data_IF_648089801547
#
_entry.id   IF_648089801547
#
_cell.length_a   1.000
_cell.length_b   1.000
_cell.length_c   1.000
_cell.angle_alpha   90.00
_cell.angle_beta   90.00
_cell.angle_gamma   90.00
#
_symmetry.space_group_name_H-M   'P 1'
#
loop_
_entity.id
_entity.type
_entity.pdbx_description
1 polymer ?
#
# COMPACT_ATOMS: atom_id res chain seq x y z
N UNK A 1 -32.77 -8.10 6.49
CA UNK A 1 -32.41 -6.49 6.47
C UNK A 1 -31.48 -6.02 7.37
N UNK A 2 -30.24 -6.84 7.08
CA UNK A 2 -28.63 -6.21 7.78
C UNK A 2 -27.93 -5.66 7.17
N UNK A 3 -27.99 -4.07 7.21
CA UNK A 3 -27.08 -3.07 6.50
C UNK A 3 -25.89 -3.22 7.38
N UNK A 4 -24.82 -3.39 6.14
CA UNK A 4 -23.19 -3.32 6.54
C UNK A 4 -23.66 -1.79 7.04
N UNK A 5 -22.84 -2.14 8.57
CA UNK A 5 -22.50 -0.61 8.72
C UNK A 5 -20.69 -0.62 8.63
N UNK A 6 -20.45 0.19 8.28
CA UNK A 6 -19.37 1.16 8.85
C UNK A 6 -19.28 2.12 9.52
N UNK A 7 -18.39 1.36 10.64
CA UNK A 7 -18.63 2.62 11.79
C UNK A 7 -18.09 3.94 11.28
N UNK A 8 -18.13 4.63 10.39
CA UNK A 8 -18.07 6.18 10.43
C UNK A 8 -17.38 6.74 11.62
N UNK A 9 -16.47 6.90 12.24
CA UNK A 9 -15.90 7.59 13.22
C UNK A 9 -15.09 8.80 12.41
N UNK A 10 -15.30 9.76 12.79
CA UNK A 10 -15.04 11.32 12.44
C UNK A 10 -13.51 11.62 12.56
N UNK A 11 -12.84 11.98 11.49
CA UNK A 11 -11.37 12.56 11.32
C UNK A 11 -10.53 12.82 12.62
N UNK A 12 -9.59 12.33 13.91
CA UNK A 12 -8.59 12.68 14.32
C UNK A 12 -7.83 13.23 13.45
N UNK A 13 -7.81 14.10 12.91
CA UNK A 13 -6.40 14.94 12.64
C UNK A 13 -5.37 15.03 13.69
N UNK A 14 -4.55 14.13 13.58
CA UNK A 14 -3.17 14.14 14.17
C UNK A 14 -2.48 15.38 13.58
N UNK A 15 -2.69 16.29 14.76
CA UNK A 15 -1.82 17.72 14.00
C UNK A 15 -0.83 17.60 14.56
N UNK A 16 0.53 17.73 13.17
CA UNK A 16 1.86 17.48 13.71
C UNK A 16 1.91 19.27 14.34
N UNK A 17 3.51 19.31 15.34
CA UNK A 17 3.39 20.02 16.13
C UNK A 17 3.40 21.73 15.87
N UNK A 18 3.04 22.79 16.39
CA UNK A 18 3.41 24.11 16.43
C UNK A 18 4.77 24.88 15.64
N UNK A 19 4.86 25.50 15.11
CA UNK A 19 5.76 26.44 14.70
C UNK A 19 4.96 27.78 14.49
N UNK A 20 5.18 28.09 16.09
CA UNK A 20 4.18 29.53 15.62
C UNK A 20 5.64 30.82 15.58
N UNK A 21 5.37 31.73 15.07
CA UNK A 21 5.73 32.78 14.41
C UNK A 21 5.46 33.90 15.42
N UNK A 22 6.15 34.76 15.61
CA UNK A 22 6.43 36.22 15.56
C UNK A 22 5.81 36.37 17.37
N UNK A 23 7.06 37.33 18.18
CA UNK A 23 7.07 38.78 18.53
C UNK A 23 7.97 39.63 18.56
N UNK A 24 8.05 40.65 17.78
CA UNK A 24 9.26 41.42 17.75
C UNK A 24 9.12 42.39 19.05
N UNK A 25 10.52 42.24 19.40
CA UNK A 25 10.98 43.92 20.22
C UNK A 25 12.26 43.30 20.50
N UNK A 26 12.99 44.43 19.48
CA UNK A 26 13.98 45.29 20.25
C UNK A 26 13.91 46.26 21.29
N UNK A 27 15.04 46.96 21.99
CA UNK A 27 15.69 47.39 21.61
C UNK A 27 17.49 46.93 22.52
N UNK A 28 18.54 47.64 22.33
CA UNK A 28 19.58 48.15 22.84
C UNK A 28 21.12 47.04 22.46
N UNK A 29 21.65 47.72 22.37
CA UNK A 29 23.80 47.68 22.19
C UNK A 29 24.27 46.99 23.30
N UNK A 30 25.29 46.12 23.43
CA UNK A 30 26.93 46.72 23.24
C UNK A 30 27.19 45.45 23.69
N UNK A 31 28.89 44.78 22.89
CA UNK A 31 29.34 43.40 23.08
C UNK A 31 30.49 43.74 23.92
N UNK A 32 31.14 43.37 24.63
CA UNK A 32 32.34 42.93 25.35
C UNK A 32 32.69 41.69 25.43
N UNK A 33 33.70 41.22 25.29
CA UNK A 33 35.04 40.71 25.26
C UNK A 33 35.17 38.76 25.72
N UNK A 34 36.20 38.31 25.42
CA UNK A 34 36.98 37.12 25.61
C UNK A 34 37.56 36.95 26.70
N UNK A 35 38.08 36.00 27.29
CA UNK A 35 39.17 34.95 27.99
C UNK A 35 38.83 34.14 28.58
N UNK A 36 39.30 32.80 29.00
CA UNK A 36 40.51 32.12 28.54
C UNK A 36 40.68 31.05 29.10
N UNK A 37 41.62 30.28 28.37
CA UNK A 37 41.95 28.82 29.16
C UNK A 37 42.10 28.83 30.48
N UNK A 38 42.03 27.45 31.48
CA UNK A 38 43.46 27.04 31.38
C UNK A 38 43.24 25.58 33.16
N UNK A 39 43.47 24.74 32.26
CA UNK A 39 43.86 23.75 33.69
C UNK A 39 42.64 23.06 34.83
N UNK A 40 42.81 21.94 35.31
CA UNK A 40 43.67 20.95 35.73
C UNK A 40 43.50 19.62 36.00
N UNK A 41 43.98 18.23 35.26
CA UNK A 41 43.57 16.94 36.05
C UNK A 41 42.93 16.91 37.63
N UNK A 42 42.64 15.76 38.44
CA UNK A 42 42.77 14.36 38.08
C UNK A 42 42.48 13.33 38.87
N UNK A 43 41.36 12.13 38.85
CA UNK A 43 41.29 11.12 39.36
C UNK A 43 39.98 10.58 39.06
N UNK A 44 40.38 9.20 37.98
CA UNK A 44 40.68 7.64 38.25
C UNK A 44 39.86 6.94 39.17
N UNK A 45 38.41 6.66 39.29
CA UNK A 45 38.32 4.73 39.46
C UNK A 45 37.88 4.12 38.03
N UNK A 46 39.17 3.62 37.89
CA UNK A 46 38.77 2.07 37.10
C UNK A 46 37.70 1.17 37.42
N UNK A 47 36.76 1.09 36.53
CA UNK A 47 36.20 -0.47 35.91
C UNK A 47 36.82 -1.01 34.32
N UNK A 48 37.03 -1.52 34.16
CA UNK A 48 37.67 -2.61 33.33
C UNK A 48 36.64 -3.48 33.04
N UNK A 49 35.70 -3.37 31.81
CA UNK A 49 34.96 -4.62 31.67
C UNK A 49 35.71 -5.22 30.55
N UNK A 50 36.23 -6.19 30.57
CA UNK A 50 37.55 -7.02 29.18
C UNK A 50 36.33 -6.94 28.15
N UNK A 51 37.11 -7.02 26.92
CA UNK A 51 36.46 -6.98 25.45
C UNK A 51 36.22 -8.70 25.56
N UNK A 52 34.86 -9.07 25.41
CA UNK A 52 34.42 -10.40 24.95
C UNK A 52 34.25 -9.87 24.08
N UNK A 53 34.85 -10.52 22.49
CA UNK A 53 34.34 -9.91 21.09
C UNK A 53 33.47 -11.58 21.39
N UNK A 54 32.07 -11.63 21.49
CA UNK A 54 31.22 -12.82 21.11
C UNK A 54 31.34 -12.71 19.47
N UNK A 55 32.23 -13.63 18.64
CA UNK A 55 31.58 -14.03 17.76
C UNK A 55 30.79 -14.36 17.47
N UNK A 56 29.39 -13.86 16.69
CA UNK A 56 28.55 -13.69 16.08
C UNK A 56 28.56 -15.19 15.19
N UNK A 57 27.72 -16.45 15.80
CA UNK A 57 27.53 -17.63 14.67
C UNK A 57 27.01 -17.05 13.26
N UNK A 58 27.98 -17.32 11.89
CA UNK A 58 27.25 -17.09 10.95
C UNK A 58 26.67 -18.27 10.52
N UNK A 59 25.42 -19.02 11.18
CA UNK A 59 24.57 -19.94 10.56
C UNK A 59 23.12 -18.96 10.52
N UNK A 60 22.61 -18.84 8.92
CA UNK A 60 21.45 -18.44 8.79
C UNK A 60 21.04 -16.99 8.73
N UNK A 61 21.40 -15.92 8.06
CA UNK A 61 21.33 -14.50 7.85
C UNK A 61 19.76 -14.66 7.18
N UNK A 62 19.21 -15.89 5.81
CA UNK A 62 18.06 -15.90 5.48
C UNK A 62 17.20 -16.05 6.07
N UNK A 63 17.27 -17.23 6.80
CA UNK A 63 16.29 -18.42 8.01
C UNK A 63 15.81 -17.46 8.54
N UNK A 64 16.74 -16.91 9.68
CA UNK A 64 16.61 -15.80 10.48
C UNK A 64 15.72 -14.47 10.20
N UNK A 65 15.75 -14.10 9.27
CA UNK A 65 15.23 -13.14 8.72
C UNK A 65 13.50 -13.06 7.93
N UNK A 66 13.45 -14.06 7.36
CA UNK A 66 12.00 -14.77 7.03
C UNK A 66 11.15 -14.97 8.40
N UNK A 67 11.75 -15.67 9.24
CA UNK A 67 11.16 -15.84 10.51
C UNK A 67 10.31 -14.52 11.09
N UNK A 68 11.82 -13.87 11.46
CA UNK A 68 11.38 -12.23 12.14
C UNK A 68 10.51 -11.23 11.08
N UNK A 69 10.28 -11.23 10.14
CA UNK A 69 9.60 -10.98 9.00
C UNK A 69 8.05 -11.54 8.94
N UNK A 70 8.13 -12.45 9.60
CA UNK A 70 6.64 -13.51 10.00
C UNK A 70 5.77 -13.26 10.78
N UNK A 71 6.67 -13.18 12.19
CA UNK A 71 6.32 -12.97 13.64
C UNK A 71 5.53 -12.47 13.79
N UNK A 72 5.48 -11.01 13.22
CA UNK A 72 4.34 -10.10 13.86
C UNK A 72 2.97 -10.18 13.00
N UNK A 73 2.68 -10.76 12.61
CA UNK A 73 1.35 -11.37 11.96
C UNK A 73 0.70 -12.27 12.72
N UNK A 74 0.82 -12.89 13.62
CA UNK A 74 0.55 -13.83 14.30
C UNK A 74 0.17 -12.77 15.95
N UNK A 75 1.22 -12.11 15.99
CA UNK A 75 1.00 -11.39 17.00
C UNK A 75 -0.27 -9.86 16.77
N UNK A 76 -0.17 -9.62 15.61
CA UNK A 76 -1.47 -8.37 15.35
C UNK A 76 -2.98 -9.26 15.59
N UNK A 77 -3.33 -10.64 14.56
CA UNK A 77 -4.16 -10.93 15.21
C UNK A 77 -4.54 -11.35 16.86
N UNK A 78 -3.84 -11.52 17.50
CA UNK A 78 -3.53 -11.98 19.25
C UNK A 78 -3.95 -10.85 19.68
N UNK A 79 -3.45 -9.93 19.33
CA UNK A 79 -4.09 -8.38 19.78
C UNK A 79 -4.93 -7.38 19.14
N UNK A 80 -5.35 -8.43 17.46
CA UNK A 80 -6.97 -7.58 17.50
C UNK A 80 -7.87 -8.58 18.35
N UNK A 81 -7.68 -9.74 18.63
CA UNK A 81 -8.91 -10.30 18.78
C UNK A 81 -9.07 -10.75 20.32
N UNK A 82 -7.91 -10.92 21.20
CA UNK A 82 -8.02 -11.10 22.37
C UNK A 82 -8.12 -9.24 23.45
N UNK A 83 -7.29 -8.33 22.43
CA UNK A 83 -7.01 -7.23 23.42
C UNK A 83 -8.21 -6.23 22.45
N UNK A 84 -8.86 -6.31 21.34
CA UNK A 84 -9.56 -5.51 20.92
C UNK A 84 -8.96 -4.30 20.17
N UNK A 85 -7.80 -4.19 20.00
CA UNK A 85 -7.04 -3.04 19.91
C UNK A 85 -7.32 -2.59 18.33
N UNK A 86 -7.42 -1.51 18.24
CA UNK A 86 -7.19 -0.81 16.91
C UNK A 86 -6.07 -0.54 15.73
N UNK A 87 -5.11 -1.44 15.72
CA UNK A 87 -3.96 -1.63 14.92
C UNK A 87 -4.40 -1.82 13.45
N UNK A 88 -4.13 -0.76 12.68
CA UNK A 88 -4.36 -1.05 10.81
C UNK A 88 -3.02 -2.64 10.61
N UNK A 89 -3.46 -3.09 9.37
CA UNK A 89 -2.80 -4.02 9.16
C UNK A 89 -1.75 -3.48 7.25
N UNK A 90 -2.85 -2.62 6.99
CA UNK A 90 -2.21 -1.89 5.84
C UNK A 90 -1.55 -0.48 6.01
N UNK A 91 -0.92 -0.35 5.54
CA UNK A 91 -1.08 1.41 4.63
C UNK A 91 -0.53 1.58 3.93
N UNK A 92 -1.26 2.52 3.26
CA UNK A 92 -1.65 3.00 1.82
C UNK A 92 -1.09 4.26 1.62
N UNK A 93 0.42 4.49 1.03
CA UNK A 93 1.29 5.20 1.03
C UNK A 93 1.10 5.76 -0.36
N UNK A 94 1.09 6.96 -0.42
CA UNK A 94 1.09 8.08 -1.69
C UNK A 94 1.95 8.49 -1.71
N UNK A 95 2.78 8.91 -2.32
CA UNK A 95 4.21 9.67 -2.41
C UNK A 95 3.66 10.90 -3.56
N UNK A 96 3.04 10.73 -4.53
CA UNK A 96 2.50 11.97 -5.18
C UNK A 96 1.42 11.17 -6.20
N UNK A 97 0.29 12.49 -6.33
CA UNK A 97 -0.54 12.22 -7.77
C UNK A 97 -0.02 12.81 -8.70
N UNK A 98 1.21 12.88 -9.21
CA UNK A 98 1.49 12.59 -10.54
C UNK A 98 1.51 11.89 -11.19
N UNK A 99 1.13 11.29 -12.14
CA UNK A 99 1.11 10.29 -12.73
C UNK A 99 1.59 10.44 -14.65
N UNK A 100 2.07 9.14 -15.21
CA UNK A 100 1.71 9.74 -16.80
C UNK A 100 1.04 9.40 -17.33
N UNK A 101 -0.01 8.87 -17.01
CA UNK A 101 -1.45 7.81 -17.61
C UNK A 101 -2.27 8.96 -17.08
N UNK A 102 -2.99 9.06 -17.89
CA UNK A 102 -4.86 9.55 -17.43
C UNK A 102 -5.92 8.95 -17.68
N UNK A 103 -5.78 7.68 -17.18
CA UNK A 103 -6.67 6.49 -16.72
C UNK A 103 -8.31 7.07 -16.63
N UNK A 104 -9.00 6.42 -17.29
CA UNK A 104 -10.66 6.86 -17.10
C UNK A 104 -11.27 6.84 -15.73
N UNK A 105 -10.85 5.59 -15.72
CA UNK A 105 -10.92 5.23 -13.75
C UNK A 105 -10.65 5.92 -12.74
N UNK A 106 -9.76 7.00 -13.00
CA UNK A 106 -8.75 7.05 -11.69
C UNK A 106 -8.90 8.16 -11.02
N UNK A 107 -9.13 8.32 -10.35
CA UNK A 107 -9.35 10.05 -9.26
C UNK A 107 -8.06 10.69 -9.11
N UNK A 108 -6.45 10.08 -9.36
CA UNK A 108 -5.47 10.41 -9.02
C UNK A 108 -4.68 11.55 -10.00
N UNK A 109 -4.91 10.88 -11.35
CA UNK A 109 -4.03 12.01 -12.27
C UNK A 109 -4.49 13.58 -12.58
N UNK A 110 -5.74 13.55 -11.69
CA UNK A 110 -6.67 14.87 -11.48
C UNK A 110 -6.10 15.90 -10.33
N UNK A 111 -5.47 15.05 -9.76
CA UNK A 111 -4.73 15.72 -8.43
C UNK A 111 -3.53 16.04 -8.43
N UNK A 112 -2.91 15.96 -10.16
CA UNK A 112 -1.42 16.30 -9.85
C UNK A 112 -0.69 17.78 -9.71
N UNK A 113 -2.34 18.47 -9.65
CA UNK A 113 -1.43 20.03 -9.99
C UNK A 113 -1.80 20.58 -8.64
N UNK A 114 -2.22 19.64 -7.06
CA UNK A 114 -2.44 20.50 -6.25
C UNK A 114 -1.43 20.73 -5.61
N UNK A 115 -1.13 22.30 -4.34
CA UNK A 115 -0.29 22.39 -4.36
C UNK A 115 0.68 21.45 -3.69
N UNK A 116 0.34 20.16 -3.14
CA UNK A 116 1.38 19.29 -2.01
C UNK A 116 0.71 18.11 -2.45
N UNK A 117 0.75 17.80 -4.09
CA UNK A 117 0.52 16.63 -5.16
C UNK A 117 2.02 15.84 -4.42
N UNK A 118 2.93 15.98 -4.31
CA UNK A 118 4.36 15.43 -4.31
C UNK A 118 5.16 15.75 -2.75
N UNK A 119 5.32 14.37 -2.01
CA UNK A 119 5.82 14.45 -0.97
C UNK A 119 7.25 14.38 -0.44
N UNK A 120 7.95 15.63 0.14
CA UNK A 120 9.49 15.73 0.16
C UNK A 120 9.94 14.19 1.33
N UNK A 121 11.29 13.84 1.05
CA UNK A 121 11.95 12.75 1.48
C UNK A 121 12.01 12.52 2.96
N UNK A 122 12.46 13.77 3.45
CA UNK A 122 12.23 13.87 5.34
C UNK A 122 10.45 13.64 5.60
N UNK A 123 9.56 14.26 5.04
CA UNK A 123 7.91 13.82 5.22
C UNK A 123 7.86 12.40 5.08
N UNK A 124 8.02 11.90 3.75
CA UNK A 124 7.90 10.65 3.51
C UNK A 124 8.67 9.54 4.90
N UNK A 125 9.87 10.01 5.29
CA UNK A 125 10.46 9.14 6.72
C UNK A 125 9.32 9.39 7.64
N UNK A 126 9.17 10.69 7.88
CA UNK A 126 8.30 10.80 9.33
C UNK A 126 7.42 10.23 9.17
N UNK A 127 6.67 9.93 8.04
CA UNK A 127 4.99 9.30 8.09
C UNK A 127 5.16 7.78 7.77
N UNK A 128 6.39 7.39 7.61
CA UNK A 128 6.91 6.04 7.87
C UNK A 128 7.10 5.71 9.62
N UNK A 129 7.34 6.21 10.39
CA UNK A 129 8.01 6.35 10.96
C UNK A 129 6.29 6.41 12.00
N UNK A 130 5.57 7.43 12.06
CA UNK A 130 4.38 7.33 12.61
C UNK A 130 3.70 5.75 11.88
N UNK A 131 3.43 5.57 10.87
CA UNK A 131 2.66 3.98 10.93
C UNK A 131 3.79 3.05 11.24
N UNK A 132 4.75 3.06 11.79
CA UNK A 132 5.45 2.17 12.55
C UNK A 132 5.25 2.09 14.06
N UNK A 133 4.78 3.29 14.58
CA UNK A 133 4.62 3.58 16.14
C UNK A 133 2.72 3.07 15.82
N UNK A 134 2.46 3.54 15.31
CA UNK A 134 0.57 3.14 14.57
C UNK A 134 0.33 1.55 15.16
N UNK A 135 1.61 0.56 14.64
CA UNK A 135 1.47 -0.76 14.32
C UNK A 135 1.14 -1.23 13.21
N UNK A 136 1.48 -0.85 12.11
CA UNK A 136 1.19 -1.19 10.91
C UNK A 136 2.22 -2.35 10.31
N UNK A 137 1.32 -3.39 9.84
CA UNK A 137 2.76 -4.60 9.22
C UNK A 137 3.38 -4.38 7.92
N UNK A 138 2.38 -3.79 6.52
CA UNK A 138 2.23 -3.90 5.37
C UNK A 138 2.22 -2.60 4.91
N UNK A 139 3.13 -1.88 4.35
CA UNK A 139 3.26 -0.80 3.74
C UNK A 139 3.25 -1.01 2.06
N UNK A 140 2.16 -0.41 1.36
CA UNK A 140 1.79 -0.35 0.41
C UNK A 140 2.44 1.19 -0.63
N UNK A 141 3.45 1.38 -1.10
CA UNK A 141 3.91 2.33 -1.44
C UNK A 141 2.52 2.87 -3.37
N UNK A 142 1.69 3.40 -3.71
CA UNK A 142 0.86 3.51 -4.94
C UNK A 142 0.72 5.13 -4.65
N UNK A 143 -0.64 5.30 -5.56
CA UNK A 143 -1.03 7.12 -5.46
C UNK A 143 -1.28 7.07 -7.04
N UNK A 144 -0.81 8.33 -7.40
CA UNK A 144 -0.17 8.58 -9.35
C UNK A 144 0.63 7.30 -9.77
N UNK A 145 2.05 7.85 -10.06
CA UNK A 145 2.76 7.01 -10.19
C UNK A 145 3.87 6.83 -9.04
N UNK A 146 3.99 5.62 -8.87
CA UNK A 146 4.87 6.05 -7.28
C UNK A 146 6.74 5.89 -7.99
N UNK A 147 6.92 5.54 -9.32
CA UNK A 147 8.32 5.34 -10.07
C UNK A 147 8.25 6.70 -10.92
N UNK A 148 7.87 7.99 -10.75
CA UNK A 148 7.64 9.29 -10.76
C UNK A 148 8.84 9.96 -9.67
N UNK A 149 8.21 9.58 -8.61
CA UNK A 149 8.51 10.21 -7.18
C UNK A 149 10.14 10.03 -7.02
N UNK A 150 10.57 11.38 -7.01
CA UNK A 150 12.05 12.01 -6.56
C UNK A 150 11.96 13.14 -5.43
N UNK A 151 12.65 13.19 -4.39
CA UNK A 151 13.36 14.26 -4.06
C UNK A 151 14.67 14.89 -3.70
N UNK A 152 15.33 15.41 -4.39
CA UNK A 152 16.58 15.45 -4.69
C UNK A 152 17.63 14.18 -5.17
N UNK A 153 18.28 13.48 -4.64
CA UNK A 153 19.19 12.40 -4.67
C UNK A 153 18.20 11.29 -4.29
N UNK A 154 17.02 10.76 -3.60
CA UNK A 154 16.44 9.81 -3.53
C UNK A 154 15.21 9.60 -4.07
N UNK A 155 15.18 8.31 -4.84
CA UNK A 155 14.11 7.89 -5.21
C UNK A 155 13.18 7.11 -4.29
N UNK A 156 12.56 6.13 -4.64
CA UNK A 156 11.54 4.92 -5.00
C UNK A 156 11.91 4.06 -4.02
N UNK A 157 12.98 4.04 -4.95
CA UNK A 157 13.89 2.77 -4.28
C UNK A 157 14.69 2.73 -2.79
N UNK A 158 15.10 3.67 -2.66
CA UNK A 158 15.74 4.55 -1.76
C UNK A 158 15.09 4.53 -0.20
N UNK A 159 13.56 4.78 -0.82
CA UNK A 159 12.33 4.66 0.31
C UNK A 159 12.02 3.67 0.47
N UNK A 160 12.15 2.74 -0.55
CA UNK A 160 11.64 1.06 -0.23
C UNK A 160 12.55 0.74 0.86
N UNK A 161 14.00 0.89 0.47
CA UNK A 161 14.74 -0.05 1.53
C UNK A 161 14.80 1.15 2.48
N UNK A 162 14.56 2.21 3.11
CA UNK A 162 14.04 2.75 4.28
C UNK A 162 12.90 1.68 5.05
N UNK A 163 11.59 1.62 4.49
CA UNK A 163 10.62 1.22 5.27
C UNK A 163 11.30 -0.71 5.10
N UNK A 164 11.63 -0.98 4.55
CA UNK A 164 12.20 -2.86 4.86
C UNK A 164 12.48 -2.92 6.26
N UNK A 165 13.67 -1.80 6.51
CA UNK A 165 14.00 -1.85 7.80
C UNK A 165 12.68 -2.02 8.72
N UNK A 166 11.99 -0.83 8.67
CA UNK A 166 10.68 -0.73 9.71
C UNK A 166 9.42 -1.90 9.73
N UNK A 167 9.21 -2.24 8.59
CA UNK A 167 8.08 -2.91 8.04
C UNK A 167 8.38 -4.51 7.68
N UNK A 168 7.59 -5.41 8.18
CA UNK A 168 7.42 -6.99 7.93
C UNK A 168 7.50 -7.06 6.45
N UNK A 169 6.12 -6.11 5.69
CA UNK A 169 6.13 -6.66 3.88
C UNK A 169 6.24 -5.07 3.88
N UNK A 170 6.60 -4.38 2.44
CA UNK A 170 7.01 -3.65 1.72
C UNK A 170 6.48 -3.98 0.41
N UNK A 171 5.57 -3.15 -0.21
CA UNK A 171 4.42 -3.52 -1.79
C UNK A 171 4.70 -2.65 -2.59
N UNK A 172 4.41 -2.47 -3.89
CA UNK A 172 4.59 -1.57 -4.33
C UNK A 172 3.13 -1.87 -5.64
N UNK A 173 2.23 -0.44 -5.76
CA UNK A 173 1.26 -1.02 -6.85
C UNK A 173 1.72 0.16 -7.38
N UNK A 174 2.24 -0.39 -8.85
CA UNK A 174 2.59 0.74 -10.70
C UNK A 174 1.58 0.57 -11.47
N UNK A 175 1.49 1.44 -12.14
CA UNK A 175 0.86 1.07 -13.82
C UNK A 175 1.55 0.45 -14.79
N UNK A 176 3.13 0.20 -14.07
CA UNK A 176 3.80 -0.86 -14.98
C UNK A 176 4.82 -0.11 -16.27
N UNK A 177 4.40 1.10 -16.22
CA UNK A 177 5.34 1.71 -17.75
C UNK A 177 6.82 2.10 -17.13
N UNK A 178 7.42 1.60 -15.87
CA UNK A 178 8.69 1.53 -15.30
C UNK A 178 9.13 0.03 -15.31
N UNK A 179 10.46 -0.13 -15.67
CA UNK A 179 11.17 -1.45 -14.85
C UNK A 179 10.46 -1.81 -13.72
N UNK A 180 10.65 -3.00 -13.46
CA UNK A 180 9.15 -3.34 -12.45
C UNK A 180 10.49 -4.03 -11.35
N UNK A 181 11.81 -4.67 -12.00
CA UNK A 181 12.90 -5.06 -10.62
C UNK A 181 13.37 -3.52 -9.52
N UNK A 182 12.37 -3.75 -8.34
CA UNK A 182 12.53 -3.01 -7.46
C UNK A 182 12.57 -3.87 -5.60
N UNK A 183 13.28 -3.57 -5.30
CA UNK A 183 13.28 -4.13 -4.10
C UNK A 183 12.46 -4.39 -2.69
N UNK A 184 11.18 -4.03 -3.60
CA UNK A 184 9.59 -4.28 -2.92
C UNK A 184 9.96 -5.82 -2.76
N UNK A 185 8.92 -6.70 -1.02
CA UNK A 185 8.28 -7.80 -0.82
C UNK A 185 7.40 -8.07 -2.22
N UNK A 186 6.70 -7.48 -2.15
CA UNK A 186 5.63 -7.56 -3.60
C UNK A 186 5.14 -6.72 -4.27
N UNK A 187 5.30 -6.70 -5.53
CA UNK A 187 5.08 -5.94 -7.04
C UNK A 187 3.68 -6.27 -7.33
N UNK A 188 2.78 -5.22 -7.32
CA UNK A 188 1.57 -5.14 -8.13
C UNK A 188 1.63 -4.36 -9.71
N UNK A 189 1.48 -4.79 -10.19
CA UNK A 189 1.35 -4.56 -11.61
C UNK A 189 -0.24 -3.96 -12.27
N UNK A 190 -1.14 -3.14 -12.42
CA UNK A 190 -2.18 -2.27 -13.08
C UNK A 190 -2.12 -2.76 -14.55
N UNK A 191 -3.02 -4.15 -15.06
CA UNK A 191 -3.50 -4.55 -16.07
C UNK A 191 -4.27 -4.41 -16.26
N UNK A 192 -5.37 -3.85 -16.95
CA UNK A 192 -7.15 -3.89 -17.11
C UNK A 192 -7.49 -4.21 -18.52
N UNK A 193 -6.95 -5.14 -18.78
CA UNK A 193 -7.99 -5.77 -20.52
C UNK A 193 -6.66 -6.16 -21.00
N UNK A 194 -7.05 -6.38 -22.30
CA UNK A 194 -6.41 -6.91 -23.60
C UNK A 194 -5.82 -5.78 -24.26
N UNK A 195 -5.02 -5.53 -25.02
CA UNK A 195 -4.34 -4.23 -25.51
C UNK A 195 -5.11 -3.60 -25.74
N UNK A 196 -6.38 -3.35 -27.05
CA UNK A 196 -7.14 -2.41 -27.34
C UNK A 196 -7.90 -2.11 -26.18
N UNK A 197 -8.71 -2.46 -25.19
CA UNK A 197 -9.30 -2.18 -23.61
C UNK A 197 -8.30 -1.76 -23.01
N UNK A 198 -7.34 -2.16 -22.69
CA UNK A 198 -6.21 -1.50 -21.98
C UNK A 198 -5.51 -0.36 -22.42
N UNK A 199 -5.30 -0.38 -23.53
CA UNK A 199 -5.15 1.22 -24.28
C UNK A 199 -6.16 2.53 -23.59
N UNK A 200 -7.38 1.96 -24.36
CA UNK A 200 -8.48 2.80 -24.52
C UNK A 200 -8.46 3.20 -22.42
N UNK A 201 -8.34 2.88 -22.15
CA UNK A 201 -8.48 2.64 -20.39
C UNK A 201 -7.16 3.20 -19.52
N UNK A 202 -6.63 2.92 -20.20
CA UNK A 202 -4.77 3.33 -19.57
C UNK A 202 -3.64 4.04 -20.85
N UNK A 203 -4.29 5.38 -21.17
CA UNK A 203 -3.54 6.00 -22.27
C UNK A 203 -2.36 5.59 -23.30
N UNK A 204 -3.31 4.24 -23.83
CA UNK A 204 -2.24 3.79 -24.77
C UNK A 204 -0.81 2.75 -24.57
N UNK A 205 -0.95 2.33 -22.92
CA UNK A 205 0.90 2.18 -22.43
C UNK A 205 0.76 0.56 -22.24
N UNK A 206 -0.05 -0.53 -22.88
CA UNK A 206 -0.09 -1.92 -23.07
C UNK A 206 0.97 -2.75 -23.54
N UNK A 207 1.97 -1.89 -24.38
CA UNK A 207 2.77 -2.12 -25.51
C UNK A 207 3.72 -2.13 -24.16
N UNK A 208 4.14 -0.91 -23.11
CA UNK A 208 5.04 -0.56 -22.35
C UNK A 208 5.05 -1.54 -20.99
N UNK A 209 3.61 -1.66 -20.68
CA UNK A 209 3.72 -2.25 -19.22
C UNK A 209 3.90 -3.90 -19.64
N UNK A 210 3.39 -4.54 -21.43
CA UNK A 210 3.97 -6.04 -21.64
C UNK A 210 5.22 -6.44 -21.65
N UNK A 211 5.97 -5.19 -22.31
CA UNK A 211 7.42 -5.36 -22.55
C UNK A 211 7.91 -5.04 -21.06
N UNK A 212 7.94 -4.83 -19.87
CA UNK A 212 8.10 -4.58 -18.49
C UNK A 212 7.98 -5.65 -18.24
N UNK A 213 6.93 -6.23 -18.28
CA UNK A 213 6.15 -7.51 -17.64
C UNK A 213 7.43 -8.65 -17.99
N UNK A 214 7.07 -8.77 -19.03
CA UNK A 214 8.67 -9.47 -20.04
C UNK A 214 9.75 -10.02 -19.24
N UNK A 215 10.40 -8.46 -19.15
CA UNK A 215 11.76 -8.08 -18.65
C UNK A 215 12.14 -8.67 -17.42
N UNK A 216 10.75 -8.95 -16.26
CA UNK A 216 10.96 -8.09 -14.83
C UNK A 216 11.69 -9.71 -14.60
N UNK A 217 12.39 -9.84 -13.58
CA UNK A 217 12.77 -10.97 -12.41
C UNK A 217 12.28 -11.07 -11.03
N UNK A 218 11.16 -10.24 -11.06
CA UNK A 218 10.56 -10.13 -8.93
C UNK A 218 9.97 -10.73 -9.09
N UNK A 219 10.42 -11.55 -7.86
CA UNK A 219 10.31 -13.07 -7.31
C UNK A 219 8.57 -12.87 -6.86
N UNK A 220 8.04 -12.08 -6.77
CA UNK A 220 6.34 -11.60 -5.88
C UNK A 220 6.05 -10.95 -6.91
N UNK A 221 5.95 -10.93 -8.27
CA UNK A 221 5.07 -10.06 -9.19
C UNK A 221 3.39 -10.81 -9.86
N UNK A 222 2.69 -9.58 -9.27
CA UNK A 222 0.93 -10.11 -9.39
C UNK A 222 0.51 -9.04 -9.92
N UNK A 223 -0.67 -9.42 -11.05
CA UNK A 223 -1.56 -8.34 -11.78
C UNK A 223 -2.38 -7.99 -10.65
N UNK A 224 -2.65 -7.21 -11.05
CA UNK A 224 -4.13 -6.28 -9.99
C UNK A 224 -5.16 -5.52 -10.88
N UNK A 225 -6.06 -6.36 -11.37
CA UNK A 225 -6.91 -6.11 -12.42
C UNK A 225 -8.22 -5.74 -11.88
N UNK A 226 -8.59 -4.10 -11.97
CA UNK A 226 -9.89 -3.52 -11.98
C UNK A 226 -11.30 -3.82 -13.07
N UNK A 227 -11.77 -4.48 -12.62
CA UNK A 227 -13.43 -4.81 -12.62
C UNK A 227 -13.76 -4.07 -13.40
N UNK A 228 -14.21 -3.40 -14.34
CA UNK A 228 -15.25 -2.41 -14.86
C UNK A 228 -16.34 -2.78 -16.22
N UNK A 229 -16.93 -2.49 -16.64
CA UNK A 229 -17.81 -2.29 -17.34
C UNK A 229 -17.27 -2.91 -19.44
N UNK A 230 -16.29 -2.40 -19.24
CA UNK A 230 -15.42 -2.44 -20.50
C UNK A 230 -14.48 -3.72 -20.83
N UNK A 231 -13.99 -3.52 -19.62
CA UNK A 231 -12.90 -5.01 -19.72
C UNK A 231 -13.28 -6.28 -18.94
N UNK A 232 -14.41 -6.72 -18.20
CA UNK A 232 -15.10 -7.56 -17.82
C UNK A 232 -14.70 -9.13 -18.32
N UNK A 233 -14.93 -9.16 -19.60
CA UNK A 233 -14.71 -10.35 -20.64
C UNK A 233 -12.95 -10.33 -20.98
N UNK A 234 -12.19 -9.59 -21.02
CA UNK A 234 -11.22 -9.81 -20.89
C UNK A 234 -10.17 -10.34 -19.63
N UNK A 235 -11.01 -10.83 -18.58
CA UNK A 235 -9.63 -11.43 -17.52
C UNK A 235 -9.25 -12.92 -17.34
N UNK A 236 -10.14 -13.95 -18.73
CA UNK A 236 -9.96 -14.76 -19.26
C UNK A 236 -8.90 -14.92 -20.20
N UNK A 237 -9.16 -14.05 -21.06
CA UNK A 237 -8.03 -13.86 -22.19
C UNK A 237 -6.65 -13.47 -21.52
N UNK A 238 -6.53 -12.68 -20.48
CA UNK A 238 -5.80 -11.76 -20.53
C UNK A 238 -5.28 -13.08 -19.08
N UNK A 239 -5.73 -13.71 -18.31
CA UNK A 239 -4.78 -14.73 -17.26
C UNK A 239 -4.32 -15.32 -18.03
N UNK A 240 -4.71 -16.42 -19.34
CA UNK A 240 -3.49 -17.33 -20.00
C UNK A 240 -3.02 -16.51 -20.80
N UNK A 241 -2.55 -15.38 -21.42
CA UNK A 241 -1.67 -14.64 -22.17
C UNK A 241 -0.55 -14.35 -20.65
N UNK A 242 -0.81 -14.11 -19.38
CA UNK A 242 0.10 -13.89 -18.33
C UNK A 242 0.58 -15.03 -18.11
N UNK A 243 0.06 -16.25 -17.98
CA UNK A 243 0.57 -17.86 -17.71
C UNK A 243 2.50 -18.01 -18.72
N UNK A 244 2.51 -16.75 -20.01
CA UNK A 244 3.47 -17.01 -20.47
C UNK A 244 4.71 -16.12 -19.88
N UNK A 245 4.01 -15.12 -19.14
CA UNK A 245 5.29 -14.58 -18.56
C UNK A 245 6.30 -14.83 -17.12
N UNK A 246 7.22 -15.17 -16.99
CA UNK A 246 7.95 -16.41 -16.32
C UNK A 246 7.67 -15.54 -14.75
N UNK A 247 7.56 -14.14 -14.85
CA UNK A 247 7.77 -13.63 -13.32
C UNK A 247 6.31 -13.53 -12.13
N UNK A 248 5.19 -13.88 -13.83
CA UNK A 248 3.63 -13.62 -12.97
C UNK A 248 3.97 -15.15 -11.92
N UNK A 249 3.09 -14.30 -10.97
CA UNK A 249 2.91 -15.25 -9.80
C UNK A 249 1.30 -15.27 -9.42
N UNK A 250 0.25 -14.65 -10.18
CA UNK A 250 -1.06 -14.86 -10.19
C UNK A 250 -1.50 -13.49 -10.12
N UNK A 251 -2.83 -12.78 -10.39
CA UNK A 251 -3.89 -11.74 -10.32
C UNK A 251 -4.38 -11.88 -9.13
N UNK A 252 -5.01 -10.67 -8.52
CA UNK A 252 -5.72 -10.08 -7.57
C UNK A 252 -6.69 -8.94 -8.82
N UNK A 253 -8.46 -9.41 -8.42
CA UNK A 253 -8.95 -8.85 -9.49
C UNK A 253 -9.61 -7.64 -7.96
N UNK A 254 -10.13 -6.57 -8.72
CA UNK A 254 -11.15 -5.98 -7.92
C UNK A 254 -12.34 -5.06 -8.06
N UNK A 255 -13.31 -4.74 -8.03
CA UNK A 255 -14.42 -4.08 -8.25
C UNK A 255 -14.11 -2.37 -8.52
N UNK A 256 -14.44 -1.46 -10.01
CA UNK A 256 -13.99 -0.24 -10.11
C UNK A 256 -15.54 0.69 -9.02
N UNK A 257 -15.12 1.44 -8.84
CA UNK A 257 -15.49 2.43 -7.85
C UNK A 257 -15.90 3.43 -8.33
N UNK A 258 -17.16 3.85 -8.49
CA UNK A 258 -17.63 5.20 -8.42
C UNK A 258 -17.22 6.33 -8.00
N UNK A 259 -16.31 7.00 -8.45
CA UNK A 259 -16.04 8.28 -7.45
C UNK A 259 -16.57 9.68 -7.72
N UNK A 260 -17.38 9.81 -9.01
CA UNK A 260 -18.25 10.95 -9.28
C UNK A 260 -17.72 11.94 -10.31
N UNK A 261 -16.78 11.37 -11.13
CA UNK A 261 -15.88 12.38 -11.78
C UNK A 261 -16.04 11.83 -13.28
N UNK A 262 -17.03 11.83 -13.73
CA UNK A 262 -17.38 11.67 -15.43
C UNK A 262 -17.27 9.82 -15.77
N UNK A 263 -16.69 9.37 -14.33
CA UNK A 263 -16.92 7.75 -15.38
C UNK A 263 -17.86 6.82 -14.92
N UNK A 264 -18.63 7.61 -14.78
CA UNK A 264 -20.01 6.49 -14.32
C UNK A 264 -20.24 5.42 -15.75
N UNK A 265 -19.93 5.64 -16.65
CA UNK A 265 -20.12 4.49 -17.94
C UNK A 265 -19.50 3.43 -17.42
N UNK A 266 -18.19 3.54 -16.51
CA UNK A 266 -17.55 2.12 -16.35
C UNK A 266 -18.06 1.30 -14.97
N UNK A 267 -19.15 2.05 -14.39
CA UNK A 267 -19.71 1.03 -13.41
C UNK A 267 -20.42 -0.49 -14.23
N UNK A 268 -20.62 -1.28 -12.83
CA UNK A 268 -21.31 -2.59 -13.39
C UNK A 268 -22.56 -2.47 -12.77
N UNK A 269 -23.60 -2.57 -13.70
CA UNK A 269 -24.79 -3.56 -12.97
C UNK A 269 -24.91 -4.76 -11.68
N UNK A 270 -25.67 -4.35 -11.51
CA UNK A 270 -26.02 -5.49 -10.24
C UNK A 270 -26.07 -6.94 -10.73
N UNK A 271 -26.55 -7.25 -11.66
CA UNK A 271 -26.24 -8.66 -12.74
C UNK A 271 -24.97 -8.39 -13.10
N UNK A 272 -24.14 -7.41 -13.97
CA UNK A 272 -23.34 -7.35 -14.30
C UNK A 272 -21.93 -7.68 -13.68
N UNK A 273 -22.01 -7.07 -12.43
CA UNK A 273 -21.37 -7.51 -11.05
C UNK A 273 -21.22 -9.02 -10.31
N UNK A 274 -22.50 -10.01 -10.39
CA UNK A 274 -22.76 -11.03 -10.32
C UNK A 274 -22.26 -11.86 -11.42
N UNK A 275 -22.53 -11.62 -12.17
CA UNK A 275 -21.82 -12.31 -13.58
C UNK A 275 -20.56 -12.47 -13.59
N UNK A 276 -19.89 -11.52 -13.28
CA UNK A 276 -18.16 -11.84 -13.38
C UNK A 276 -18.25 -12.25 -12.37
N UNK A 277 -17.99 -11.67 -11.11
CA UNK A 277 -18.02 -12.45 -10.13
C UNK A 277 -17.89 -14.09 -10.08
N UNK A 278 -19.05 -14.50 -10.33
CA UNK A 278 -19.29 -15.91 -10.87
C UNK A 278 -18.21 -16.55 -11.68
N UNK A 279 -18.32 -15.71 -12.84
CA UNK A 279 -17.09 -16.19 -13.84
C UNK A 279 -15.66 -16.44 -13.34
N UNK A 280 -15.29 -15.23 -12.33
CA UNK A 280 -13.73 -15.24 -11.77
C UNK A 280 -13.85 -16.56 -10.78
N UNK A 281 -14.59 -16.62 -10.12
CA UNK A 281 -14.97 -17.86 -9.24
C UNK A 281 -15.18 -19.15 -9.82
N UNK A 282 -15.41 -19.42 -11.18
CA UNK A 282 -15.61 -20.19 -11.84
C UNK A 282 -14.08 -20.51 -12.17
N UNK A 283 -13.27 -19.25 -12.98
CA UNK A 283 -11.93 -19.87 -13.39
C UNK A 283 -10.80 -20.03 -12.43
N UNK A 284 -11.15 -19.84 -11.09
CA UNK A 284 -10.48 -19.90 -9.92
C UNK A 284 -10.23 -21.48 -9.51
N UNK A 285 -11.55 -21.75 -9.91
CA UNK A 285 -11.89 -23.71 -9.80
C UNK A 285 -11.16 -24.32 -10.74
N UNK A 286 -11.35 -23.79 -11.91
CA UNK A 286 -10.22 -24.26 -13.19
C UNK A 286 -9.29 -24.13 -13.07
N UNK A 287 -8.26 -23.50 -11.77
CA UNK A 287 -6.64 -23.58 -11.73
C UNK A 287 -6.48 -22.31 -12.16
N UNK A 288 -7.20 -21.52 -12.99
CA UNK A 288 -6.10 -19.94 -12.77
C UNK A 288 -6.09 -19.41 -11.76
N UNK A 289 -4.81 -18.62 -12.05
CA UNK A 289 -4.15 -18.35 -10.69
C UNK A 289 -4.64 -16.75 -10.34
N UNK A 290 -5.64 -16.90 -9.67
CA UNK A 290 -6.57 -15.71 -9.10
C UNK A 290 -6.38 -16.39 -7.56
N UNK A 291 -6.09 -15.01 -6.97
CA UNK A 291 -5.05 -14.98 -5.72
C UNK A 291 -6.41 -14.66 -4.21
N UNK A 292 -7.36 -13.54 -4.56
CA UNK A 292 -8.79 -13.71 -4.01
C UNK A 292 -9.47 -15.08 -3.07
N UNK A 293 -9.91 -14.80 -2.27
CA UNK A 293 -10.23 -15.68 -1.87
C UNK A 293 -11.93 -15.84 -2.57
N UNK A 294 -12.53 -17.16 -2.71
CA UNK A 294 -13.85 -17.75 -2.97
C UNK A 294 -14.95 -16.87 -2.31
N UNK A 295 -14.65 -16.91 -1.07
CA UNK A 295 -15.42 -16.77 0.13
C UNK A 295 -15.75 -14.81 -0.07
N UNK A 296 -14.52 -14.62 -0.27
CA UNK A 296 -14.60 -12.84 -0.49
C UNK A 296 -15.12 -12.76 -1.93
N UNK A 297 -14.79 -13.18 -2.70
CA UNK A 297 -15.22 -13.02 -3.98
C UNK A 297 -17.41 -13.10 -4.02
N UNK A 298 -17.56 -13.92 -3.33
CA UNK A 298 -18.88 -13.88 -3.46
C UNK A 298 -19.74 -13.34 -2.21
N UNK A 299 -18.76 -13.24 -1.52
CA UNK A 299 -19.41 -11.73 -0.36
C UNK A 299 -19.73 -10.88 -0.99
N UNK A 300 -18.59 -10.31 -2.02
CA UNK A 300 -18.40 -8.85 -2.74
C UNK A 300 -19.77 -9.25 -4.01
N UNK A 301 -20.48 -10.06 -3.99
CA UNK A 301 -21.57 -9.87 -5.24
C UNK A 301 -22.67 -8.92 -4.51
N UNK A 302 -22.87 -9.17 -3.67
CA UNK A 302 -23.79 -8.21 -2.35
C UNK A 302 -23.60 -7.11 -1.50
N UNK A 303 -22.22 -7.61 -1.75
CA UNK A 303 -21.41 -6.55 -0.27
C UNK A 303 -22.45 -6.48 1.27
N UNK A 304 -22.20 -7.84 1.51
CA UNK A 304 -22.70 -8.49 2.35
C UNK A 304 -22.18 -8.47 4.07
N UNK A 305 -20.77 -8.43 3.35
CA UNK A 305 -19.64 -8.64 4.41
C UNK A 305 -19.51 -7.37 5.75
N UNK A 306 -18.55 -7.64 6.37
CA UNK A 306 -18.44 -6.36 7.49
C UNK A 306 -16.63 -6.11 7.20
N UNK A 307 -16.85 -4.43 6.95
CA UNK A 307 -15.67 -4.15 6.44
C UNK A 307 -15.18 -3.48 7.80
N UNK A 308 -13.65 -3.78 8.14
CA UNK A 308 -13.08 -3.10 9.18
C UNK A 308 -12.49 -2.54 8.37
N UNK A 309 -13.05 -1.05 8.59
CA UNK A 309 -11.98 -0.30 7.88
C UNK A 309 -10.99 0.40 8.90
N UNK A 310 -10.91 0.53 9.99
CA UNK A 310 -9.56 0.38 11.15
C UNK A 310 -8.17 -0.54 10.96
N UNK A 311 -8.57 -1.19 9.93
CA UNK A 311 -7.16 -2.23 9.75
C UNK A 311 -6.36 -1.19 8.26
N UNK A 312 -7.06 -0.01 7.97
CA UNK A 312 -6.34 0.71 6.68
C UNK A 312 -5.86 1.99 7.14
N UNK A 313 -4.61 2.56 6.98
CA UNK A 313 -4.22 3.94 7.13
C UNK A 313 -3.71 4.12 5.94
N UNK A 314 -4.15 5.67 5.80
CA UNK A 314 -3.72 6.14 4.17
C UNK A 314 -2.66 7.31 4.68
N UNK A 315 -1.64 7.19 3.72
CA UNK A 315 -0.59 8.34 4.06
C UNK A 315 -1.11 9.41 2.53
N UNK A 316 -1.72 10.36 2.54
CA UNK A 316 -1.76 11.38 1.43
C UNK A 316 -0.46 11.99 0.96
N UNK A 317 0.06 12.69 -0.15
CA UNK A 317 1.13 12.88 -0.33
C UNK A 317 1.80 14.65 0.30
N UNK A 318 0.44 14.83 0.62
CA UNK A 318 0.43 16.67 1.60
C UNK A 318 1.02 16.27 3.03
N UNK A 319 1.61 15.12 3.50
CA UNK A 319 1.28 14.07 4.59
C UNK A 319 0.45 14.09 5.72
N UNK A 320 -0.62 14.08 4.76
CA UNK A 320 -2.12 13.81 5.57
C UNK A 320 -2.32 11.94 5.84
N UNK A 321 -2.32 11.76 7.28
CA UNK A 321 -2.73 10.88 7.96
C UNK A 321 -4.28 9.98 8.63
N UNK A 322 -4.84 9.10 7.72
CA UNK A 322 -6.10 9.14 8.06
C UNK A 322 -6.36 7.77 7.98
N UNK A 323 -6.65 7.08 9.14
CA UNK A 323 -7.35 5.85 9.65
C UNK A 323 -8.58 5.58 9.18
N UNK A 324 -8.83 5.01 8.55
CA UNK A 324 -10.06 4.14 8.05
C UNK A 324 -10.71 3.68 6.47
N UNK A 325 -11.78 4.03 5.73
CA UNK A 325 -12.20 3.72 4.66
C UNK A 325 -11.11 4.52 3.85
N UNK A 326 -10.62 3.64 2.42
CA UNK A 326 -9.81 4.39 1.41
C UNK A 326 -10.78 5.37 0.84
N UNK A 327 -11.87 5.48 0.53
CA UNK A 327 -12.48 6.74 0.19
C UNK A 327 -12.70 7.88 1.04
N UNK A 328 -12.07 7.85 2.01
CA UNK A 328 -12.94 9.03 3.03
C UNK A 328 -11.79 10.43 2.68
N UNK A 329 -11.08 9.91 1.95
CA UNK A 329 -10.25 11.45 1.28
C UNK A 329 -10.64 11.73 -0.18
N UNK A 330 -11.38 11.11 -0.90
CA UNK A 330 -11.25 10.52 -2.33
C UNK A 330 -12.72 10.58 -2.96
N UNK A 331 -13.40 10.68 -2.19
CA UNK A 331 -14.90 10.94 -2.57
C UNK A 331 -16.32 10.83 -1.71
N UNK A 332 -17.39 10.15 -1.91
CA UNK A 332 -18.07 9.73 -1.43
C UNK A 332 -18.63 8.14 -0.83
N UNK A 333 -18.07 8.32 0.23
CA UNK A 333 -18.51 6.52 0.81
C UNK A 333 -19.29 5.81 0.79
N UNK A 334 -19.52 4.98 -0.35
CA UNK A 334 -20.87 4.07 -0.58
C UNK A 334 -20.27 2.66 -0.48
N UNK A 335 -20.78 1.75 0.54
CA UNK A 335 -20.40 0.80 0.41
C UNK A 335 -20.90 0.15 -0.02
N UNK A 336 -22.35 -0.07 -0.57
CA UNK A 336 -23.13 -1.20 -1.37
C UNK A 336 -21.86 -0.76 -2.52
N UNK A 337 -21.69 0.08 -3.39
CA UNK A 337 -20.62 0.17 -4.40
C UNK A 337 -19.03 -0.25 -4.65
N UNK A 338 -18.97 -0.40 -2.86
CA UNK A 338 -17.21 -0.60 -2.58
C UNK A 338 -16.91 -2.11 -3.43
N UNK A 339 -15.58 -1.82 -4.03
CA UNK A 339 -15.16 -2.70 -5.04
C UNK A 339 -14.00 -3.21 -4.64
N UNK A 340 -13.24 -2.62 -3.39
CA UNK A 340 -11.97 -2.73 -2.56
C UNK A 340 -11.75 -4.14 -2.16
N UNK A 341 -11.43 -5.31 -3.80
CA UNK A 341 -11.03 -6.37 -2.63
C UNK A 341 -9.72 -6.61 -1.66
N UNK A 342 -8.74 -5.74 -1.60
CA UNK A 342 -8.07 -5.75 -0.49
C UNK A 342 -8.32 -5.73 0.47
N UNK A 343 -9.10 -5.17 0.68
CA UNK A 343 -9.93 -4.30 2.31
C UNK A 343 -11.07 -5.42 2.28
N UNK A 344 -11.87 -5.85 1.48
CA UNK A 344 -12.84 -6.92 1.76
C UNK A 344 -11.78 -8.21 1.98
N UNK A 345 -10.97 -9.04 1.63
CA UNK A 345 -9.66 -9.74 2.22
C UNK A 345 -9.49 -9.44 3.15
N UNK A 346 -8.49 -8.44 3.56
CA UNK A 346 -7.73 -7.90 4.75
C UNK A 346 -9.30 -7.96 6.10
N UNK A 347 -10.25 -7.15 5.57
CA UNK A 347 -11.75 -7.64 6.76
C UNK A 347 -11.45 -9.05 6.76
N UNK A 348 -11.70 -10.28 5.63
CA UNK A 348 -12.05 -11.58 6.11
C UNK A 348 -11.20 -12.19 6.88
N UNK A 349 -9.51 -12.02 6.57
CA UNK A 349 -8.68 -12.64 7.01
C UNK A 349 -8.47 -11.92 8.72
N UNK A 350 -9.26 -11.17 9.61
CA UNK A 350 -9.48 -10.43 10.54
C UNK A 350 -10.64 -11.19 11.51
N UNK A 351 -11.45 -11.49 10.41
CA UNK A 351 -12.41 -12.68 10.81
C UNK A 351 -12.20 -13.91 10.59
N UNK A 352 -10.76 -14.28 10.59
CA UNK A 352 -10.34 -15.45 10.51
C UNK A 352 -11.35 -16.81 9.90
N UNK A 353 -11.42 -16.28 8.46
CA UNK A 353 -11.88 -16.73 7.49
C UNK A 353 -10.49 -17.59 6.99
N UNK A 354 -10.66 -18.89 6.58
CA UNK A 354 -9.60 -19.77 6.11
C UNK A 354 -9.27 -19.31 4.89
N UNK A 355 -9.96 -19.06 3.90
CA UNK A 355 -10.21 -18.62 2.71
C UNK A 355 -8.75 -16.87 2.55
N UNK A 356 -9.19 -15.78 2.78
CA UNK A 356 -8.86 -14.78 2.91
C UNK A 356 -7.25 -15.13 4.07
N UNK A 357 -7.40 -15.47 5.12
CA UNK A 357 -5.67 -15.97 5.71
C UNK A 357 -4.90 -16.83 4.97
N UNK A 358 -5.33 -17.67 3.26
CA UNK A 358 -4.82 -17.89 2.80
C UNK A 358 -4.17 -17.41 2.12
N UNK A 359 -4.89 -16.40 0.88
CA UNK A 359 -4.68 -15.51 0.40
C UNK A 359 -3.59 -14.38 1.15
N UNK A 360 -3.73 -14.06 2.08
CA UNK A 360 -3.08 -13.30 2.27
C UNK A 360 -1.40 -14.19 2.68
N UNK A 361 -1.63 -15.09 3.36
CA UNK A 361 -0.21 -16.26 3.48
C UNK A 361 0.33 -15.95 1.90
N UNK A 362 -0.32 -16.27 0.99
CA UNK A 362 0.03 -16.88 -0.32
C UNK A 362 0.58 -15.13 -1.05
N UNK A 363 0.14 -14.07 -0.76
CA UNK A 363 0.19 -12.86 -1.17
C UNK A 363 1.76 -12.34 -0.64
N UNK A 364 1.65 -12.36 0.73
CA UNK A 364 3.18 -11.65 1.46
C UNK A 364 3.88 -13.11 2.09
N UNK A 365 3.38 -13.97 2.33
CA UNK A 365 4.68 -14.97 3.06
C UNK A 365 5.10 -16.09 2.61
N UNK A 366 4.24 -16.38 1.49
CA UNK A 366 4.50 -17.76 1.07
C UNK A 366 6.02 -17.40 -0.46
#
# INVERSE_FOLDING_TARGET
>A
MTASRCAIENPLKLVGGNYGGRKILTPFSQPFRKSGNLFTQMNRSLVKFSNVQMAEPRWGRFFGMTIRRAAPFPVFFFRRKLFGQKIPLLASFKLTYRCNLSCLACPFHRRAEEERAHMSWSMARASLDVLKHAGALIVVFEGGEPFLWRDGRHDLRDLIDYARRLFPRVAVTTNGTFPLDVPADVLWVSLDGLREVHNRLRSGSFDKVWANLRASRHRRLFVHFTINRENRRDIRPLLKQLQEIPAFRGMTVQLFYPYGQGEAPLALSERERRDVLEEVIEMKKQGLPILNSTGRLRAMIQNDWRCHDDILINVDPDGAITRGCYVKSRGRINCQECGFSPVSEASGALDLLLGSLKAGWSIFLK
#
